data_IF_511976180132
#
_entry.id   IF_511976180132
#
_cell.length_a   1.000
_cell.length_b   1.000
_cell.length_c   1.000
_cell.angle_alpha   90.00
_cell.angle_beta   90.00
_cell.angle_gamma   90.00
#
_symmetry.space_group_name_H-M   'P 1'
#
loop_
_entity.id
_entity.type
_entity.pdbx_description
1 polymer ?
#
# COMPACT_ATOMS: atom_id res chain seq x y z
N UNK A 1 -1.06 -12.09 5.08
CA UNK A 1 -0.12 -11.10 5.03
C UNK A 1 0.16 -11.34 6.53
N UNK A 2 1.79 -11.31 7.33
CA UNK A 2 1.45 -11.28 8.60
C UNK A 2 1.07 -10.00 9.46
N UNK A 3 0.87 -10.00 10.28
CA UNK A 3 0.72 -8.64 11.21
C UNK A 3 1.74 -7.30 11.65
N UNK A 4 1.33 -6.80 11.05
CA UNK A 4 1.92 -5.51 11.11
C UNK A 4 1.74 -4.76 12.29
N UNK A 5 3.05 -4.52 12.82
CA UNK A 5 2.99 -3.46 14.26
C UNK A 5 2.72 -2.24 13.91
N UNK A 6 1.83 -1.86 15.18
CA UNK A 6 1.34 -0.75 15.16
C UNK A 6 2.43 0.75 15.02
N UNK A 7 1.74 1.68 14.04
CA UNK A 7 2.68 2.80 14.04
C UNK A 7 3.63 2.29 12.92
N UNK A 8 3.65 1.30 12.12
CA UNK A 8 3.86 1.56 11.14
C UNK A 8 3.57 2.26 9.66
N UNK A 9 4.16 3.04 9.21
CA UNK A 9 3.50 3.58 8.01
C UNK A 9 3.22 3.46 6.65
N UNK A 10 2.51 3.51 5.69
CA UNK A 10 2.11 2.81 4.81
C UNK A 10 2.18 3.72 3.51
N UNK A 11 3.74 3.58 2.67
CA UNK A 11 3.17 4.60 1.61
C UNK A 11 2.66 3.62 0.22
N UNK A 12 2.11 4.90 -0.84
CA UNK A 12 1.48 4.18 -2.41
C UNK A 12 2.34 4.93 -2.90
N UNK A 13 2.93 4.42 -3.52
CA UNK A 13 4.15 5.30 -4.55
C UNK A 13 2.58 4.82 -5.58
N UNK A 14 2.77 6.68 -6.11
CA UNK A 14 1.92 6.63 -6.92
C UNK A 14 2.36 6.66 -8.99
N UNK A 15 1.72 6.68 -9.79
CA UNK A 15 1.79 6.34 -10.91
C UNK A 15 2.06 4.32 -11.11
N UNK A 16 2.07 4.27 -12.43
CA UNK A 16 2.37 2.75 -12.63
C UNK A 16 4.12 2.35 -11.92
N UNK A 17 4.08 0.81 -11.49
CA UNK A 17 5.12 0.42 -11.34
C UNK A 17 5.26 -0.76 -12.52
N UNK A 18 6.16 -1.17 -13.22
CA UNK A 18 6.82 -2.89 -13.58
C UNK A 18 6.64 -3.47 -12.31
N UNK A 19 5.25 -4.43 -12.86
CA UNK A 19 4.84 -5.21 -12.01
C UNK A 19 5.90 -5.93 -11.76
N UNK A 20 7.12 -6.71 -12.82
CA UNK A 20 8.29 -8.14 -12.81
C UNK A 20 8.74 -7.66 -12.17
N UNK A 21 9.26 -6.55 -11.40
CA UNK A 21 10.36 -5.92 -10.42
C UNK A 21 10.17 -7.01 -8.94
N UNK A 22 10.95 -7.66 -8.69
CA UNK A 22 10.90 -8.57 -7.44
C UNK A 22 11.62 -7.52 -6.24
N UNK A 23 11.74 -7.80 -5.12
CA UNK A 23 12.63 -7.35 -4.25
C UNK A 23 13.25 -6.83 -3.91
N UNK A 24 14.17 -6.65 -5.02
CA UNK A 24 15.28 -5.71 -4.88
C UNK A 24 15.02 -4.38 -5.65
N UNK A 25 14.40 -4.86 -7.06
CA UNK A 25 14.10 -3.89 -8.04
C UNK A 25 13.54 -2.55 -6.84
N UNK A 26 11.74 -3.19 -6.29
CA UNK A 26 11.11 -2.65 -5.57
C UNK A 26 11.90 -1.71 -4.53
N UNK A 27 12.54 -2.43 -4.05
CA UNK A 27 13.28 -1.56 -3.08
C UNK A 27 14.29 -0.76 -3.85
N UNK A 28 15.02 -0.49 -4.71
CA UNK A 28 15.76 0.38 -5.59
C UNK A 28 14.89 1.53 -5.91
N UNK A 29 13.96 1.12 -6.19
CA UNK A 29 12.67 2.42 -6.40
C UNK A 29 12.29 2.88 -5.24
N UNK A 30 12.11 2.33 -4.39
CA UNK A 30 11.61 3.11 -3.23
C UNK A 30 13.23 4.29 -2.53
N UNK A 31 14.21 3.86 -2.76
CA UNK A 31 15.47 4.44 -2.45
C UNK A 31 15.41 5.80 -3.65
N UNK A 32 15.30 5.62 -5.25
CA UNK A 32 15.69 6.62 -5.68
C UNK A 32 14.72 7.37 -6.31
N UNK A 33 13.23 6.98 -6.29
CA UNK A 33 12.00 7.62 -6.66
C UNK A 33 11.35 7.92 -5.27
N UNK A 34 11.49 7.24 -4.22
CA UNK A 34 10.80 7.71 -2.85
C UNK A 34 11.53 8.61 -2.09
N UNK A 35 12.72 8.62 -2.29
CA UNK A 35 13.60 8.91 -1.26
C UNK A 35 13.80 8.58 -0.36
N UNK A 36 13.14 6.98 0.31
CA UNK A 36 13.14 6.59 1.39
C UNK A 36 14.13 5.10 1.57
N UNK A 37 14.09 4.80 3.05
CA UNK A 37 14.57 3.84 3.05
C UNK A 37 13.67 2.67 2.99
N UNK A 38 13.84 1.51 2.14
CA UNK A 38 12.87 0.65 1.99
C UNK A 38 13.75 -0.67 3.56
N UNK A 39 14.47 -0.22 4.54
CA UNK A 39 14.52 -1.38 5.57
C UNK A 39 14.03 -0.60 6.57
N UNK A 40 13.65 0.57 6.73
CA UNK A 40 13.50 1.27 8.03
C UNK A 40 12.08 0.57 8.58
N UNK A 41 11.33 -0.43 8.27
CA UNK A 41 10.08 -1.07 8.94
C UNK A 41 8.94 -0.13 8.13
N UNK A 42 8.77 0.60 7.14
CA UNK A 42 7.95 1.17 6.65
C UNK A 42 7.30 0.20 5.35
N UNK A 43 6.13 0.17 5.01
CA UNK A 43 5.46 -0.19 4.07
C UNK A 43 5.22 0.43 2.37
N UNK A 44 5.67 -0.34 1.68
CA UNK A 44 5.66 0.59 0.50
C UNK A 44 4.68 -0.17 -0.65
N UNK A 45 3.47 0.74 -0.92
CA UNK A 45 2.32 -0.20 -1.86
C UNK A 45 2.72 0.10 -3.53
N UNK A 46 2.77 -0.63 -4.37
CA UNK A 46 3.22 -0.23 -5.75
C UNK A 46 2.16 -0.64 -6.42
N UNK A 47 1.51 -0.44 -7.85
CA UNK A 47 0.47 -0.70 -8.77
C UNK A 47 0.74 -0.76 -9.68
N UNK A 48 0.21 -1.84 -10.54
CA UNK A 48 0.19 -1.98 -12.07
C UNK A 48 -0.32 -1.00 -12.75
N UNK A 49 -0.17 -1.50 -13.90
CA UNK A 49 -0.50 -0.34 -14.98
C UNK A 49 -2.40 -0.30 -15.02
N UNK A 50 -2.92 -1.59 -14.82
CA UNK A 50 -4.51 -2.44 -14.68
C UNK A 50 -5.17 -1.65 -13.64
N UNK A 51 -4.37 -1.86 -12.28
CA UNK A 51 -4.88 -1.42 -11.17
C UNK A 51 -4.94 -2.37 -10.40
N UNK A 52 -5.11 -3.39 -11.44
CA UNK A 52 -6.01 -4.83 -10.15
C UNK A 52 -4.97 -5.22 -9.08
N UNK A 53 -3.50 -5.28 -9.53
CA UNK A 53 -2.38 -5.81 -9.24
C UNK A 53 -1.65 -4.81 -7.89
N UNK A 54 -1.66 -5.40 -7.15
CA UNK A 54 -1.29 -4.22 -5.61
C UNK A 54 0.37 -5.29 -5.69
N UNK A 55 1.59 -4.74 -4.94
CA UNK A 55 3.03 -4.87 -4.44
C UNK A 55 2.65 -4.38 -3.43
N UNK A 56 3.63 -5.22 -1.80
CA UNK A 56 4.00 -4.46 -1.42
C UNK A 56 5.05 -5.28 -0.86
N UNK A 57 6.19 -4.39 -0.45
CA UNK A 57 7.33 -4.47 0.03
C UNK A 57 7.19 -4.14 1.54
N UNK A 58 8.34 -4.81 2.25
CA UNK A 58 8.36 -4.55 3.67
C UNK A 58 9.50 -5.23 4.50
N UNK A 59 10.68 -4.76 4.65
CA UNK A 59 11.12 -5.11 5.89
C UNK A 59 11.21 -4.92 7.41
N UNK A 60 10.95 -6.17 7.88
CA UNK A 60 9.97 -6.74 8.98
C UNK A 60 10.99 -6.26 10.67
N UNK A 61 12.06 -6.48 10.26
CA UNK A 61 13.79 -5.89 11.19
C UNK A 61 14.17 -7.73 11.09
N UNK A 62 13.74 -8.55 10.26
CA UNK A 62 14.77 -9.47 10.00
C UNK A 62 15.02 -9.83 8.33
N UNK A 63 14.07 -9.35 7.71
CA UNK A 63 14.01 -9.73 6.35
C UNK A 63 13.21 -8.85 5.11
N UNK A 64 13.28 -9.18 4.38
CA UNK A 64 12.41 -8.20 3.45
C UNK A 64 12.06 -8.98 2.69
N UNK A 65 9.87 -8.57 2.45
CA UNK A 65 9.03 -9.53 2.42
C UNK A 65 8.30 -8.75 0.93
N UNK A 66 7.61 -9.71 -0.19
CA UNK A 66 7.12 -8.72 -0.60
C UNK A 66 5.91 -9.60 -0.86
N UNK A 67 4.69 -9.24 -1.20
CA UNK A 67 3.29 -9.53 -0.99
C UNK A 67 2.59 -8.62 -2.52
N UNK A 68 1.93 -10.01 -3.02
CA UNK A 68 1.21 -9.48 -4.03
C UNK A 68 -0.20 -9.98 -4.07
N UNK A 69 -1.07 -9.23 -4.36
CA UNK A 69 -2.14 -9.20 -4.39
C UNK A 69 -2.75 -8.88 -5.80
N UNK A 70 -3.64 -9.80 -6.52
CA UNK A 70 -4.56 -9.39 -7.29
C UNK A 70 -5.87 -9.63 -7.11
N UNK A 71 -6.69 -8.47 -7.36
CA UNK A 71 -7.93 -8.91 -7.15
C UNK A 71 -8.92 -9.57 -8.68
N UNK A 72 -9.33 -10.15 -8.11
CA UNK A 72 -10.47 -10.88 -9.03
C UNK A 72 -11.02 -10.24 -10.52
N UNK A 73 -11.84 -9.08 -9.64
CA UNK A 73 -13.10 -8.46 -10.21
C UNK A 73 -12.12 -7.06 -9.95
N UNK A 74 -12.55 -5.93 -10.78
CA UNK A 74 -12.26 -4.51 -10.39
C UNK A 74 -10.38 -4.42 -10.35
N UNK A 75 -10.57 -3.00 -9.62
CA UNK A 75 -9.32 -2.57 -9.31
C UNK A 75 -9.22 -2.28 -7.91
N UNK A 76 -8.20 -1.82 -7.56
CA UNK A 76 -7.80 -0.89 -5.74
C UNK A 76 -8.30 0.58 -6.91
N UNK A 77 -8.32 1.17 -5.33
CA UNK A 77 -8.78 2.57 -5.50
C UNK A 77 -7.27 3.27 -5.13
N UNK A 78 -6.81 3.62 -6.24
CA UNK A 78 -5.37 4.08 -6.11
C UNK A 78 -5.24 5.92 -5.78
N UNK A 79 -4.48 6.79 -5.04
CA UNK A 79 -4.64 8.11 -5.17
C UNK A 79 -3.87 8.62 -6.43
N UNK A 80 -4.39 10.30 -6.48
CA UNK A 80 -3.52 10.57 -7.76
C UNK A 80 -1.99 10.39 -8.46
N UNK A 81 -1.86 10.47 -9.23
CA UNK A 81 -0.50 10.70 -9.74
C UNK A 81 -0.05 11.82 -9.42
N UNK A 82 -0.29 13.12 -8.47
CA UNK A 82 0.07 14.08 -8.68
C UNK A 82 1.62 14.02 -7.91
N UNK A 83 1.94 13.21 -6.97
CA UNK A 83 2.73 13.55 -5.84
C UNK A 83 3.13 12.10 -5.56
N UNK A 84 4.19 12.34 -6.04
CA UNK A 84 5.08 10.73 -5.99
C UNK A 84 4.89 9.39 -5.10
N UNK A 85 4.18 9.56 -4.07
CA UNK A 85 3.92 9.14 -2.76
C UNK A 85 2.99 9.83 -1.92
N UNK A 86 2.17 8.59 -1.46
CA UNK A 86 1.09 8.86 -0.54
C UNK A 86 0.83 8.43 0.86
N UNK A 87 1.03 9.05 2.01
CA UNK A 87 1.33 8.30 3.38
C UNK A 87 -0.23 7.95 3.93
N UNK A 88 -0.46 6.45 3.87
CA UNK A 88 -1.78 5.85 4.43
C UNK A 88 -1.67 5.22 5.96
N UNK A 89 -2.73 5.08 6.57
CA UNK A 89 -2.61 4.21 7.68
C UNK A 89 -2.64 2.75 7.39
N UNK A 90 -2.19 1.82 8.46
CA UNK A 90 -2.06 0.53 8.14
C UNK A 90 -3.69 0.12 8.21
N UNK A 91 -4.54 0.43 8.60
CA UNK A 91 -5.92 0.61 8.97
C UNK A 91 -6.67 0.75 7.96
N UNK A 92 -6.16 2.03 7.06
CA UNK A 92 -6.35 2.17 5.63
C UNK A 92 -5.76 0.76 4.37
N UNK A 93 -4.82 0.65 4.52
CA UNK A 93 -4.11 -0.37 3.75
C UNK A 93 -5.02 -1.86 3.86
N UNK A 94 -5.55 -1.88 5.15
CA UNK A 94 -6.57 -3.19 5.33
C UNK A 94 -7.62 -2.89 4.59
N UNK A 95 -8.22 -2.10 4.72
CA UNK A 95 -9.41 -1.48 3.64
C UNK A 95 -9.23 -1.36 2.05
N UNK A 96 -7.66 -1.33 1.67
CA UNK A 96 -7.58 -1.37 0.32
C UNK A 96 -7.09 -2.71 -0.26
N UNK A 97 -7.13 -3.65 0.89
CA UNK A 97 -6.24 -4.89 -0.15
C UNK A 97 -8.08 -5.47 0.39
N UNK A 98 -8.77 -5.28 0.67
CA UNK A 98 -10.00 -6.00 0.80
C UNK A 98 -10.83 -5.07 -0.56
N UNK A 99 -10.29 -4.31 -0.91
CA UNK A 99 -11.21 -3.42 -2.25
C UNK A 99 -12.01 -2.43 -1.83
N UNK A 100 -11.91 -2.57 -0.61
CA UNK A 100 -12.62 -1.06 0.14
C UNK A 100 -12.22 0.18 -0.44
N UNK A 101 -13.29 1.56 -0.42
CA UNK A 101 -12.49 2.17 -0.66
C UNK A 101 -12.33 2.83 0.85
N UNK A 102 -10.53 3.24 0.69
CA UNK A 102 -9.91 3.32 1.95
C UNK A 102 -9.72 4.95 2.20
N UNK A 103 -9.94 5.78 1.49
CA UNK A 103 -10.18 6.84 1.57
C UNK A 103 -10.89 7.73 2.44
N UNK A 104 -12.15 7.23 2.29
CA UNK A 104 -13.49 7.56 3.10
C UNK A 104 -14.13 6.18 3.52
N UNK A 105 -13.78 5.05 4.02
CA UNK A 105 -14.15 3.84 4.95
C UNK A 105 -15.58 4.16 5.80
N UNK A 106 -16.70 4.08 5.79
CA UNK A 106 -17.63 3.67 5.86
C UNK A 106 -18.29 3.17 7.51
N UNK A 107 -18.55 3.39 8.31
CA UNK A 107 -18.73 2.59 9.44
C UNK A 107 -20.06 1.88 9.46
N UNK A 108 -20.06 0.82 9.98
CA UNK A 108 -21.38 0.16 9.74
C UNK A 108 -22.27 0.66 10.93
N UNK A 109 -21.44 1.21 11.65
CA UNK A 109 -22.48 1.41 12.67
C UNK A 109 -21.97 2.94 12.60
N UNK A 110 -23.38 3.98 13.21
CA UNK A 110 -23.62 5.20 13.05
C UNK A 110 -23.71 5.71 14.86
N UNK A 111 -23.64 6.74 15.30
CA UNK A 111 -23.63 7.17 16.56
C UNK A 111 -24.94 7.66 16.21
N UNK A 112 -25.95 7.78 17.28
CA UNK A 112 -27.12 7.89 16.87
C UNK A 112 -26.73 9.86 17.14
N UNK A 113 -26.38 10.13 17.59
CA UNK A 113 -26.16 11.60 17.68
C UNK A 113 -26.76 11.91 17.39
N UNK A 114 -26.45 11.30 17.09
CA UNK A 114 -26.70 11.52 16.70
C UNK A 114 -27.58 11.31 17.17
N UNK A 115 -27.93 11.25 17.25
CA UNK A 115 -29.64 10.86 17.11
C UNK A 115 -29.61 9.73 18.05
#
# INVERSE_FOLDING_TARGET
MIPIPAGCRVWIATGHTDMRRGMQGLALQVQEQLKRDPHAGDLYIFRGRRGDLAKILWHDGVGLSLYAKRLDRGKFIWPSASQGSVSISAAQMAYMLEGIDWRNPQLTWRPKSAG
#
